data_IF_476204001524
#
_entry.id   IF_476204001524
#
_cell.length_a   1.000
_cell.length_b   1.000
_cell.length_c   1.000
_cell.angle_alpha   90.00
_cell.angle_beta   90.00
_cell.angle_gamma   90.00
#
_symmetry.space_group_name_H-M   'P 1'
#
loop_
_entity.id
_entity.type
_entity.pdbx_description
1 polymer ?
#
# COMPACT_ATOMS: atom_id res chain seq x y z
N UNK A 1 0.52 31.70 -12.31
CA UNK A 1 -0.84 30.61 -11.95
C UNK A 1 0.24 29.50 -12.35
N UNK A 2 0.36 28.90 -11.82
CA UNK A 2 1.18 27.33 -11.72
C UNK A 2 -0.08 26.61 -12.05
N UNK A 3 -0.74 25.84 -13.29
CA UNK A 3 -1.44 24.95 -13.38
C UNK A 3 -1.14 23.75 -12.76
N UNK A 4 -1.58 23.42 -11.60
CA UNK A 4 -1.72 21.91 -10.79
C UNK A 4 -1.52 20.43 -12.30
N UNK A 5 -0.19 20.00 -12.43
CA UNK A 5 -0.41 18.94 -13.11
C UNK A 5 -1.16 18.00 -13.30
N UNK A 6 -1.04 17.71 -14.80
CA UNK A 6 -2.81 16.67 -14.79
C UNK A 6 -1.97 15.43 -14.59
N UNK A 7 -2.62 14.69 -13.35
CA UNK A 7 -2.79 13.81 -12.39
C UNK A 7 -3.55 12.59 -12.97
N UNK A 8 -3.14 11.77 -13.90
CA UNK A 8 -4.50 10.66 -13.41
C UNK A 8 -4.13 9.26 -12.90
N UNK A 9 -5.37 8.73 -12.07
CA UNK A 9 -5.07 7.79 -11.22
C UNK A 9 -5.95 6.37 -12.30
N UNK A 10 -5.54 5.23 -12.38
CA UNK A 10 -5.95 4.00 -12.81
C UNK A 10 -5.49 2.64 -12.21
N UNK A 11 -6.83 1.85 -11.61
CA UNK A 11 -6.35 0.28 -11.29
C UNK A 11 -5.67 -0.23 -12.40
N UNK A 12 -4.92 -1.07 -12.17
CA UNK A 12 -3.74 -1.51 -13.01
C UNK A 12 -4.38 -3.31 -12.18
N UNK A 13 -4.54 -3.89 -13.52
CA UNK A 13 -5.29 -5.61 -13.09
C UNK A 13 -4.29 -6.44 -13.89
N UNK A 14 -3.65 -6.05 -14.61
CA UNK A 14 -2.60 -7.09 -15.94
C UNK A 14 -1.02 -6.30 -15.29
N UNK A 15 0.06 -6.93 -15.29
CA UNK A 15 1.23 -6.80 -15.24
C UNK A 15 1.73 -5.63 -16.29
N UNK A 16 2.38 -4.63 -15.63
CA UNK A 16 3.12 -3.77 -16.77
C UNK A 16 4.19 -3.58 -16.48
N UNK A 17 5.26 -3.49 -17.46
CA UNK A 17 6.65 -3.12 -17.27
C UNK A 17 6.69 -1.97 -16.22
N UNK A 18 6.45 -0.65 -16.95
CA UNK A 18 6.72 0.48 -16.46
C UNK A 18 6.15 0.70 -14.82
N UNK A 19 5.33 -0.07 -14.32
CA UNK A 19 4.57 0.03 -13.21
C UNK A 19 5.61 -1.01 -12.03
N UNK A 20 6.00 -2.30 -12.77
CA UNK A 20 6.90 -3.01 -12.09
C UNK A 20 8.02 -2.55 -11.54
N UNK A 21 8.55 -1.74 -12.69
CA UNK A 21 9.88 -1.39 -12.34
C UNK A 21 9.54 -0.30 -11.48
N UNK A 22 8.69 0.97 -11.46
CA UNK A 22 8.40 1.62 -10.72
C UNK A 22 8.19 1.12 -9.02
N UNK A 23 7.24 0.24 -8.99
CA UNK A 23 6.99 -0.71 -7.74
C UNK A 23 8.44 -1.28 -6.84
N UNK A 24 9.08 -1.78 -8.07
CA UNK A 24 10.63 -2.26 -7.57
C UNK A 24 11.15 -1.21 -7.03
N UNK A 25 11.60 0.03 -7.96
CA UNK A 25 12.31 0.96 -7.33
C UNK A 25 11.91 1.73 -6.00
N UNK A 26 10.93 1.56 -5.79
CA UNK A 26 10.28 2.19 -4.54
C UNK A 26 10.41 1.61 -3.47
N UNK A 27 10.18 0.31 -3.84
CA UNK A 27 10.50 -0.54 -2.52
C UNK A 27 11.75 -0.66 -2.39
N UNK A 28 13.04 -0.17 -3.22
CA UNK A 28 14.51 -0.59 -2.69
C UNK A 28 14.55 0.82 -2.22
N UNK A 29 14.38 1.99 -2.64
CA UNK A 29 14.17 3.24 -2.12
C UNK A 29 13.78 3.30 -0.26
N UNK A 30 12.63 2.55 -0.70
CA UNK A 30 11.95 2.47 1.71
C UNK A 30 12.92 1.48 2.26
N UNK A 31 13.22 0.70 1.82
CA UNK A 31 14.01 -0.46 2.35
C UNK A 31 15.44 -0.30 1.96
N UNK A 32 16.15 0.72 1.85
CA UNK A 32 17.70 0.48 1.16
C UNK A 32 18.54 0.36 2.44
N UNK A 33 19.34 -0.65 1.79
CA UNK A 33 20.09 -1.77 2.52
C UNK A 33 19.47 -2.72 3.71
N UNK A 34 18.48 -3.01 3.69
CA UNK A 34 17.47 -4.17 4.40
C UNK A 34 16.60 -4.92 3.63
N UNK A 35 16.93 -5.31 1.92
CA UNK A 35 16.31 -6.10 0.99
C UNK A 35 17.59 -6.13 0.25
N UNK A 36 17.48 -7.96 0.21
CA UNK A 36 18.01 -7.95 -0.89
C UNK A 36 18.57 -8.00 -2.57
N UNK A 37 18.82 -7.03 -2.75
CA UNK A 37 18.81 -6.17 -4.09
C UNK A 37 18.43 -6.92 -5.45
N UNK A 38 18.98 -8.70 -5.31
CA UNK A 38 18.73 -9.54 -6.56
C UNK A 38 17.32 -9.94 -6.18
N UNK A 39 16.71 -10.06 -5.32
CA UNK A 39 15.28 -10.51 -5.23
C UNK A 39 13.87 -9.95 -5.62
N UNK A 40 13.32 -10.28 -6.34
CA UNK A 40 12.31 -9.77 -6.63
C UNK A 40 10.74 -10.23 -5.77
N UNK A 41 10.24 -9.14 -5.13
CA UNK A 41 9.12 -9.34 -4.14
C UNK A 41 7.77 -10.53 -4.97
N UNK A 42 7.67 -11.53 -4.60
CA UNK A 42 6.96 -12.02 -5.40
C UNK A 42 5.35 -11.88 -5.40
N UNK A 43 5.08 -10.95 -4.95
CA UNK A 43 3.45 -10.16 -6.10
C UNK A 43 3.62 -8.93 -7.09
N UNK A 44 5.40 -8.89 -7.06
CA UNK A 44 5.85 -8.49 -8.84
C UNK A 44 5.99 -9.58 -9.47
N UNK A 45 6.21 -10.46 -9.60
CA UNK A 45 6.66 -11.64 -10.05
C UNK A 45 4.77 -12.49 -10.24
N UNK A 46 4.27 -12.61 -9.59
CA UNK A 46 2.71 -13.05 -9.82
C UNK A 46 1.61 -11.93 -9.70
N UNK A 47 1.69 -11.46 -10.07
CA UNK A 47 0.82 -10.05 -10.43
C UNK A 47 -0.38 -10.52 -10.22
N UNK A 48 -0.65 -11.07 -11.42
CA UNK A 48 -2.15 -11.36 -11.16
C UNK A 48 -2.69 -12.41 -10.36
N UNK A 49 -1.88 -13.57 -9.43
CA UNK A 49 -2.58 -13.41 -8.27
C UNK A 49 -2.26 -12.32 -7.17
N UNK A 50 -1.83 -11.56 -6.64
CA UNK A 50 -2.01 -10.39 -6.13
C UNK A 50 -2.85 -9.38 -6.31
N UNK A 51 -2.76 -8.59 -7.28
CA UNK A 51 -3.42 -7.53 -7.78
C UNK A 51 -4.83 -8.04 -9.56
N UNK A 52 -4.88 -9.02 -9.73
CA UNK A 52 -5.89 -9.06 -10.74
C UNK A 52 -7.61 -8.97 -10.60
N UNK A 53 -8.34 -9.09 -11.13
CA UNK A 53 -9.67 -8.90 -10.87
C UNK A 53 -9.70 -10.04 -9.37
N UNK A 54 -10.77 -9.74 -8.50
CA UNK A 54 -11.23 -10.05 -7.54
C UNK A 54 -10.20 -11.22 -6.69
N UNK A 55 -9.19 -10.38 -6.64
CA UNK A 55 -7.53 -10.89 -6.11
C UNK A 55 -7.13 -10.07 -5.05
N UNK A 56 -6.86 -8.55 -5.44
CA UNK A 56 -6.55 -7.37 -4.81
C UNK A 56 -6.66 -6.18 -5.44
N UNK A 57 -6.29 -5.20 -5.08
CA UNK A 57 -6.23 -3.64 -6.24
C UNK A 57 -4.94 -2.90 -5.73
N UNK A 58 -4.70 -2.63 -7.24
CA UNK A 58 -3.80 -1.91 -7.38
C UNK A 58 -3.83 -0.49 -7.94
N UNK A 59 -3.14 1.22 -7.63
CA UNK A 59 -3.66 1.95 -8.21
C UNK A 59 -2.28 2.47 -8.16
N UNK A 60 -2.24 3.24 -9.19
CA UNK A 60 -1.44 4.17 -9.96
C UNK A 60 -1.57 5.50 -10.30
N UNK A 61 -0.61 6.29 -9.91
CA UNK A 61 -0.71 7.83 -10.35
C UNK A 61 0.70 7.77 -11.61
N UNK A 62 0.08 8.72 -12.28
CA UNK A 62 0.38 8.47 -13.37
C UNK A 62 0.48 10.36 -13.43
N UNK A 63 1.85 11.17 -13.89
CA UNK A 63 2.25 12.61 -14.44
C UNK A 63 1.91 12.75 -15.61
N UNK A 64 1.58 13.71 -16.44
CA UNK A 64 1.21 14.08 -17.37
C UNK A 64 1.90 13.62 -18.73
N UNK A 65 3.37 13.40 -18.44
CA UNK A 65 4.05 12.31 -19.33
C UNK A 65 3.66 10.85 -19.21
N UNK A 66 2.95 10.24 -18.36
CA UNK A 66 2.24 9.42 -18.15
C UNK A 66 3.61 8.63 -17.24
N UNK A 67 4.52 8.82 -17.16
CA UNK A 67 5.32 8.10 -15.90
C UNK A 67 4.75 7.78 -14.26
N UNK A 68 4.85 6.85 -13.99
CA UNK A 68 3.92 6.52 -12.34
C UNK A 68 4.87 7.21 -11.39
N UNK A 69 4.13 7.80 -10.55
CA UNK A 69 4.82 8.80 -9.66
C UNK A 69 4.60 8.98 -8.51
N UNK A 70 3.41 8.27 -8.47
CA UNK A 70 2.32 7.11 -7.10
C UNK A 70 1.74 5.85 -7.10
N UNK A 71 2.07 5.57 -6.12
CA UNK A 71 1.17 3.41 -6.33
C UNK A 71 0.72 3.57 -4.72
N UNK A 72 -0.48 2.71 -4.70
CA UNK A 72 -0.99 2.27 -2.83
C UNK A 72 -1.41 0.99 -3.91
N UNK A 73 -1.69 -0.26 -2.74
CA UNK A 73 -2.36 -1.35 -3.26
C UNK A 73 -2.62 -2.14 -1.83
N UNK A 74 -3.75 -3.38 -2.10
CA UNK A 74 -4.38 -3.93 -0.98
C UNK A 74 -4.24 -5.16 -1.85
N UNK A 75 -3.67 -6.29 -0.98
CA UNK A 75 -3.78 -7.62 -1.11
C UNK A 75 -4.42 -8.79 -0.26
N UNK A 76 -4.85 -9.96 -0.36
CA UNK A 76 -5.05 -10.46 0.43
C UNK A 76 -4.67 -11.00 1.63
N UNK A 77 -4.80 -10.97 2.55
CA UNK A 77 -3.83 -10.73 4.26
C UNK A 77 -4.09 -12.13 4.11
N UNK A 78 -2.88 -12.52 3.95
CA UNK A 78 -2.47 -14.44 4.17
C UNK A 78 -2.23 -15.26 5.75
N UNK A 79 -2.34 -13.81 6.84
CA UNK A 79 -2.68 -14.70 8.08
C UNK A 79 -1.60 -15.12 8.53
N UNK A 80 -0.49 -14.85 8.38
CA UNK A 80 0.80 -14.98 8.88
C UNK A 80 1.64 -14.71 10.52
N UNK A 81 0.52 -13.78 10.68
CA UNK A 81 0.82 -13.52 12.38
C UNK A 81 -0.42 -14.14 12.69
N UNK A 82 -0.19 -14.88 14.01
CA UNK A 82 -1.36 -15.69 14.48
C UNK A 82 -2.29 -14.98 15.42
N UNK A 83 -1.68 -13.73 16.23
CA UNK A 83 -2.45 -13.11 16.97
C UNK A 83 -2.83 -11.90 16.10
N UNK A 84 -3.09 -12.02 15.20
CA UNK A 84 -3.41 -11.03 13.83
C UNK A 84 -4.60 -11.87 12.85
N UNK A 85 -4.63 -12.69 13.13
CA UNK A 85 -5.41 -14.01 12.44
C UNK A 85 -7.17 -13.39 11.52
N UNK A 86 -7.71 -12.79 12.60
CA UNK A 86 -8.99 -12.47 12.26
C UNK A 86 -10.05 -13.27 11.67
N UNK A 87 -10.25 -13.83 12.02
CA UNK A 87 -11.07 -15.19 11.83
C UNK A 87 -12.67 -15.29 11.13
N UNK A 88 -12.65 -15.64 9.96
CA UNK A 88 -14.50 -15.26 9.75
C UNK A 88 -14.15 -13.91 8.99
N UNK A 89 -13.55 -12.93 9.02
CA UNK A 89 -13.62 -11.45 8.51
C UNK A 89 -12.40 -11.73 6.84
N UNK A 90 -13.22 -10.70 5.75
CA UNK A 90 -12.49 -10.47 4.23
C UNK A 90 -11.26 -9.68 5.17
N UNK A 91 -10.34 -9.91 5.00
CA UNK A 91 -9.24 -8.90 5.58
C UNK A 91 -8.48 -8.54 4.04
N UNK A 92 -7.60 -6.95 4.01
CA UNK A 92 -6.96 -7.28 2.70
C UNK A 92 -5.99 -6.36 3.38
N UNK A 93 -4.62 -6.11 3.26
CA UNK A 93 -3.48 -5.81 3.73
C UNK A 93 -2.52 -4.71 2.65
N UNK A 94 -2.70 -3.68 3.43
CA UNK A 94 -1.99 -2.24 2.52
C UNK A 94 -0.58 -2.45 2.50
N UNK A 95 -0.49 -2.30 0.79
CA UNK A 95 0.97 -2.21 0.88
C UNK A 95 1.38 -0.91 -0.61
N UNK A 96 2.46 -0.93 -0.81
CA UNK A 96 3.43 -0.18 -1.87
C UNK A 96 2.56 0.89 -1.52
N UNK A 97 2.44 1.91 -0.79
CA UNK A 97 2.22 3.33 -0.71
C UNK A 97 3.39 4.12 -0.98
N UNK A 98 4.02 4.79 -2.09
CA UNK A 98 5.01 5.54 -2.30
C UNK A 98 4.36 6.32 -3.20
N UNK A 99 4.85 7.42 -3.13
CA UNK A 99 5.05 8.92 -3.41
C UNK A 99 6.36 9.28 -3.99
N UNK A 100 6.53 9.35 -5.58
CA UNK A 100 7.84 10.21 -5.77
C UNK A 100 8.18 11.16 -5.13
N UNK A 101 9.28 11.65 -4.66
CA UNK A 101 9.63 12.69 -4.10
C UNK A 101 9.27 14.17 -4.41
N UNK A 102 9.25 14.15 -5.82
CA UNK A 102 9.26 15.26 -6.76
C UNK A 102 7.34 15.82 -6.32
N UNK A 103 6.75 14.65 -6.16
CA UNK A 103 5.02 15.05 -5.80
C UNK A 103 4.76 14.57 -4.38
N UNK A 104 5.47 14.89 -3.25
CA UNK A 104 5.19 14.83 -1.81
C UNK A 104 4.64 16.00 -1.22
N UNK A 105 4.25 16.14 -0.83
CA UNK A 105 3.59 17.29 0.42
C UNK A 105 2.09 17.88 -0.42
N UNK A 106 1.78 17.31 -1.12
CA UNK A 106 0.80 17.46 -2.19
C UNK A 106 -0.77 17.21 -1.96
N UNK A 107 -0.66 16.09 -0.99
CA UNK A 107 -1.66 15.56 -0.71
C UNK A 107 -2.38 14.29 -1.15
N UNK A 108 -1.10 13.86 -2.48
CA UNK A 108 -0.90 12.57 -3.05
C UNK A 108 -1.08 10.99 -2.12
N UNK A 109 -0.53 11.16 -1.32
CA UNK A 109 -0.57 9.62 -0.52
C UNK A 109 -2.20 9.66 0.17
N UNK A 110 -2.38 10.63 0.74
CA UNK A 110 -4.19 10.82 1.12
C UNK A 110 -5.16 10.17 0.14
N UNK A 111 -4.44 10.92 -1.23
CA UNK A 111 -5.53 10.77 -2.06
C UNK A 111 -6.21 9.23 -3.30
N UNK A 112 -4.59 8.64 -2.78
CA UNK A 112 -4.52 7.27 -3.05
C UNK A 112 -5.09 6.30 -1.86
N UNK A 113 -4.57 6.44 -0.91
CA UNK A 113 -5.39 5.82 -0.02
C UNK A 113 -7.18 5.97 0.36
N UNK A 114 -7.25 7.11 -0.06
CA UNK A 114 -9.35 7.37 -0.32
C UNK A 114 -9.75 6.50 -1.01
N UNK A 115 -9.05 6.63 -2.40
CA UNK A 115 -9.35 5.88 -3.24
C UNK A 115 -9.30 4.27 -3.54
N UNK A 116 -8.40 4.03 -2.68
CA UNK A 116 -8.26 1.97 -2.55
C UNK A 116 -9.45 2.02 -1.48
N UNK A 117 -9.85 2.90 -0.57
CA UNK A 117 -10.90 3.13 0.81
C UNK A 117 -12.37 2.42 -0.04
N UNK A 118 -12.41 3.55 -1.07
CA UNK A 118 -13.52 3.27 -2.50
C UNK A 118 -13.64 2.25 -2.83
N UNK A 119 -12.48 1.29 -3.00
CA UNK A 119 -12.55 -0.19 -3.88
C UNK A 119 -12.51 -1.04 -3.38
N UNK A 120 -11.88 -0.63 -1.81
CA UNK A 120 -12.00 -1.89 -0.54
C UNK A 120 -13.62 -1.80 -0.43
N UNK A 121 -14.49 -0.92 0.53
CA UNK A 121 -15.67 -0.42 0.19
C UNK A 121 -16.74 -1.39 -0.45
N UNK A 122 -16.47 -0.90 -1.79
CA UNK A 122 -16.97 -1.43 -2.89
C UNK A 122 -17.18 -3.52 -3.15
N UNK A 123 -15.63 -3.94 -2.45
CA UNK A 123 -15.50 -5.68 -2.70
C UNK A 123 -15.39 -6.11 -1.56
N UNK A 124 -16.96 -4.73 -0.58
CA UNK A 124 -17.22 -5.57 0.87
C UNK A 124 -15.69 -6.21 2.00
N UNK A 125 -14.48 -5.28 1.64
CA UNK A 125 -13.61 -5.54 2.62
C UNK A 125 -14.23 -5.23 3.83
N UNK A 126 -13.49 -5.95 4.67
CA UNK A 126 -14.53 -5.72 6.41
C UNK A 126 -13.22 -5.39 7.54
N UNK A 127 -11.93 -5.76 6.85
CA UNK A 127 -10.85 -4.59 7.16
C UNK A 127 -9.75 -4.67 6.67
N UNK A 128 -8.62 -3.45 6.71
CA UNK A 128 -7.68 -3.19 6.26
C UNK A 128 -6.74 -3.67 7.64
N UNK A 129 -5.51 -4.53 6.70
CA UNK A 129 -4.50 -4.59 8.00
C UNK A 129 -3.40 -3.91 7.02
N UNK A 130 -1.99 -3.47 7.63
CA UNK A 130 -1.05 -3.15 7.51
C UNK A 130 -0.21 -2.96 8.41
N UNK A 131 1.48 -3.36 8.00
CA UNK A 131 2.35 -2.92 9.17
C UNK A 131 3.77 -1.77 8.80
N UNK A 132 4.46 -1.27 9.17
CA UNK A 132 5.31 0.00 9.01
C UNK A 132 6.53 -0.67 10.00
N UNK A 133 7.44 0.31 9.59
CA UNK A 133 8.75 0.39 10.69
C UNK A 133 9.34 1.27 11.54
N UNK A 134 10.11 1.92 12.48
CA UNK A 134 10.30 3.50 12.86
C UNK A 134 11.36 4.13 11.66
N UNK A 135 11.74 3.16 10.60
CA UNK A 135 12.70 3.73 10.13
C UNK A 135 12.26 3.66 8.39
N UNK A 136 10.89 4.41 8.66
CA UNK A 136 9.78 4.80 7.60
C UNK A 136 9.23 5.68 8.26
N UNK A 137 9.58 7.51 8.52
CA UNK A 137 9.79 8.66 8.86
C UNK A 137 8.06 9.47 8.19
N UNK A 138 7.36 9.03 9.81
CA UNK A 138 6.25 9.73 9.26
C UNK A 138 4.88 8.74 8.81
N UNK A 139 5.59 7.41 8.61
CA UNK A 139 4.29 6.27 8.30
C UNK A 139 3.19 6.40 9.61
N UNK A 140 4.41 5.74 10.51
CA UNK A 140 2.85 5.36 11.65
C UNK A 140 1.72 6.53 11.86
N UNK A 141 2.31 8.03 12.23
CA UNK A 141 1.62 9.02 11.80
C UNK A 141 0.72 9.31 10.55
N UNK A 142 0.79 9.00 9.55
CA UNK A 142 -0.07 8.67 8.67
C UNK A 142 -0.57 8.21 8.90
N UNK A 143 -0.65 7.20 9.36
CA UNK A 143 -1.51 5.48 8.99
C UNK A 143 -2.59 6.39 10.13
N UNK A 144 -1.97 6.23 11.06
CA UNK A 144 -3.14 6.72 12.47
C UNK A 144 -3.76 8.26 11.75
N UNK A 145 -3.53 8.96 11.28
CA UNK A 145 -4.47 10.23 10.39
C UNK A 145 -5.35 9.47 9.67
N UNK A 146 -5.16 8.13 9.28
CA UNK A 146 -6.25 7.89 8.26
C UNK A 146 -6.66 7.05 8.97
N UNK A 147 -7.20 6.90 10.08
CA UNK A 147 -8.18 6.07 10.98
C UNK A 147 -7.91 4.49 11.59
N UNK A 148 -6.43 3.80 11.19
CA UNK A 148 -5.52 3.10 11.70
C UNK A 148 -5.58 3.03 12.85
N UNK A 149 -5.76 2.09 13.86
CA UNK A 149 -5.13 2.24 15.08
C UNK A 149 -3.56 1.20 15.39
N UNK A 150 -3.08 0.81 16.26
CA UNK A 150 -1.79 0.22 16.24
C UNK A 150 -2.14 -1.32 17.02
N UNK A 151 -2.07 -2.19 16.59
CA UNK A 151 -2.59 -3.15 17.78
C UNK A 151 -1.49 -4.20 18.30
N UNK A 152 -0.34 -4.30 17.99
CA UNK A 152 0.85 -4.67 18.16
C UNK A 152 2.15 -4.20 17.67
N UNK A 153 3.16 -3.56 19.06
CA UNK A 153 4.62 -3.22 18.20
C UNK A 153 5.92 -4.43 18.30
N UNK A 154 6.51 -5.00 17.87
CA UNK A 154 7.48 -5.62 17.70
C UNK A 154 8.72 -4.85 18.03
N UNK A 155 9.40 -5.67 19.01
CA UNK A 155 10.66 -4.78 19.63
C UNK A 155 12.11 -5.58 19.03
N UNK A 156 11.76 -6.62 18.14
CA UNK A 156 13.07 -7.47 17.78
C UNK A 156 13.52 -6.04 16.45
N UNK A 157 14.98 -6.20 16.63
CA UNK A 157 15.92 -5.01 15.41
C UNK A 157 16.31 -6.93 14.22
N UNK A 158 16.12 -6.15 13.04
CA UNK A 158 16.14 -5.06 12.50
C UNK A 158 15.04 -4.19 12.26
N UNK A 159 14.05 -5.03 12.60
CA UNK A 159 12.23 -4.39 11.77
C UNK A 159 11.99 -3.49 12.75
N UNK A 160 11.49 -3.86 14.39
CA UNK A 160 10.60 -3.62 14.74
C UNK A 160 9.48 -3.27 14.37
N UNK A 161 8.45 -3.96 14.18
CA UNK A 161 7.66 -3.92 12.92
C UNK A 161 6.16 -3.37 13.77
N UNK A 162 5.50 -2.55 13.24
CA UNK A 162 4.36 -1.92 13.89
C UNK A 162 3.28 -2.29 13.43
N UNK A 163 2.33 -3.10 13.87
CA UNK A 163 1.11 -3.92 13.18
C UNK A 163 -0.08 -2.41 13.49
N UNK A 164 -1.04 -2.67 12.46
CA UNK A 164 -1.87 -1.23 12.40
C UNK A 164 -3.47 -2.03 11.66
N UNK A 165 -4.51 -1.55 12.52
CA UNK A 165 -5.45 -1.90 11.74
C UNK A 165 -6.52 -1.21 11.23
N UNK A 166 -7.47 -1.13 10.47
CA UNK A 166 -8.88 0.13 10.37
C UNK A 166 -10.51 -1.24 9.78
N UNK A 167 -10.94 -1.05 10.68
CA UNK A 167 -12.30 -1.51 10.41
C UNK A 167 -13.46 -0.48 9.09
N UNK A 168 -13.72 -1.72 8.52
CA UNK A 168 -14.74 -0.87 7.36
C UNK A 168 -16.11 -1.21 7.54
N UNK A 169 -16.30 -2.33 8.25
CA UNK A 169 -17.74 -2.14 8.12
C UNK A 169 -18.27 -2.52 9.36
N UNK A 170 -19.55 -2.00 9.98
CA UNK A 170 -20.39 -1.78 10.89
C UNK A 170 -20.06 -0.57 11.74
N UNK A 171 -20.42 0.48 11.66
CA UNK A 171 -20.72 1.22 13.24
C UNK A 171 -22.40 1.23 12.52
N UNK A 172 -23.09 0.12 13.27
CA UNK A 172 -24.22 0.32 13.86
C UNK A 172 -24.36 0.87 14.78
#
# INVERSE_FOLDING_TARGET
VSEAPIITLERITAADAKVTAFLLASARELFAGRLDPARVPTDLTDFAEHYGEDRGCLLIVRDAAGAPVGSIAYRRYDRRFPRLAYPGERVMEVVRLFVAPHCRRQGLARRLFHELLVQAEREAVQRLYLHTHPFLPGAETFWVAQGFQVVERETAFPWQTIHLERRLTGET
#
